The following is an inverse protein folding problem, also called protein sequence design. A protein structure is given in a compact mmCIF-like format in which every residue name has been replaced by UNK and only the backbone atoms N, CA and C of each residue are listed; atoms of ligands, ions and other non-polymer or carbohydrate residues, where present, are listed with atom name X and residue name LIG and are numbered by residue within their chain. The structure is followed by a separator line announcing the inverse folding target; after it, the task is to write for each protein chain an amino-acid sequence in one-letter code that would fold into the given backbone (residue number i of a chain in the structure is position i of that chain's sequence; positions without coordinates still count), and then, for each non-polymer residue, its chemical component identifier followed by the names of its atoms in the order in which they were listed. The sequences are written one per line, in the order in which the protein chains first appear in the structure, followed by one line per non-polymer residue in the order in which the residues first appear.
data_IF_327223146946
#
_entry.id   IF_327223146946
#
_cell.length_a   1.000
_cell.length_b   1.000
_cell.length_c   1.000
_cell.angle_alpha   90.00
_cell.angle_beta   90.00
_cell.angle_gamma   90.00
#
_symmetry.space_group_name_H-M   'P 1'
#
loop_
_entity.id
_entity.type
_entity.pdbx_description
1 polymer ?
#
# COMPACT_ATOMS: atom_id res chain seq x y z
N UNK A 1 19.25 -2.53 17.09
CA UNK A 1 18.72 -1.77 16.14
C UNK A 1 20.06 -1.38 14.95
N UNK A 2 19.14 -0.85 14.30
CA UNK A 2 19.96 -0.75 12.67
C UNK A 2 19.47 1.03 13.09
N UNK A 3 20.19 1.98 11.91
CA UNK A 3 20.13 3.59 11.93
C UNK A 3 20.67 3.45 10.89
N UNK A 4 20.06 4.25 9.84
CA UNK A 4 20.31 4.97 8.07
C UNK A 4 19.32 6.42 8.43
N UNK A 5 20.60 7.17 8.47
CA UNK A 5 20.28 8.58 7.96
C UNK A 5 20.02 9.08 6.56
N UNK A 6 19.11 9.75 5.92
CA UNK A 6 18.55 9.84 4.60
C UNK A 6 18.15 11.58 4.88
N UNK A 7 18.14 12.06 3.78
CA UNK A 7 17.43 13.54 3.59
C UNK A 7 16.14 13.50 2.81
N UNK A 8 15.64 14.39 2.91
CA UNK A 8 14.66 14.82 1.72
C UNK A 8 15.25 14.34 0.45
N UNK A 9 14.77 13.88 -0.71
CA UNK A 9 14.67 13.66 -1.76
C UNK A 9 13.29 15.33 -2.67
N UNK A 10 13.21 14.47 -3.85
CA UNK A 10 11.69 14.44 -4.77
C UNK A 10 10.79 14.29 -3.78
N UNK A 11 9.67 15.18 -3.78
CA UNK A 11 8.12 15.58 -3.34
C UNK A 11 7.32 14.58 -4.77
N UNK A 12 6.56 13.82 -4.72
CA UNK A 12 5.55 13.86 -5.31
C UNK A 12 4.09 13.48 -4.71
N UNK A 13 3.55 14.38 -5.59
CA UNK A 13 1.92 14.36 -5.44
C UNK A 13 1.01 14.02 -6.75
N UNK A 14 0.52 12.43 -5.98
CA UNK A 14 -0.65 11.90 -7.41
C UNK A 14 -1.59 11.41 -7.17
N UNK A 15 -2.50 11.84 -7.84
CA UNK A 15 -4.37 11.65 -7.71
C UNK A 15 -4.80 10.81 -8.68
N UNK A 16 -5.44 9.46 -7.93
CA UNK A 16 -6.20 8.85 -8.58
C UNK A 16 -6.95 8.93 -9.41
N UNK A 17 -7.27 8.72 -10.36
CA UNK A 17 -8.86 8.86 -11.13
C UNK A 17 -10.00 7.77 -10.51
N UNK A 18 -10.99 7.91 -10.41
CA UNK A 18 -12.29 6.80 -10.38
C UNK A 18 -11.91 5.85 -10.84
N UNK A 19 -11.59 4.33 -10.53
CA UNK A 19 -11.19 3.40 -11.38
C UNK A 19 -9.88 2.80 -11.16
N UNK A 20 -9.00 3.48 -11.10
CA UNK A 20 -7.45 3.29 -11.05
C UNK A 20 -7.30 2.32 -10.16
N UNK A 21 -6.27 1.33 -10.62
CA UNK A 21 -6.07 0.29 -9.61
C UNK A 21 -4.62 0.94 -9.11
N UNK A 22 -4.52 0.56 -7.57
CA UNK A 22 -3.42 2.09 -6.33
C UNK A 22 -1.82 1.21 -6.74
N UNK A 23 -1.46 -0.12 -7.61
CA UNK A 23 -0.77 -0.64 -7.54
C UNK A 23 0.05 -0.62 -9.00
N UNK A 24 -1.31 -0.52 -9.81
CA UNK A 24 -0.64 -0.66 -10.92
C UNK A 24 -0.21 0.74 -11.63
N UNK A 25 -0.94 1.74 -10.88
CA UNK A 25 -0.57 2.97 -11.26
C UNK A 25 0.62 3.25 -10.45
N UNK A 26 0.60 3.17 -9.27
CA UNK A 26 1.89 3.68 -8.10
C UNK A 26 3.68 2.97 -8.49
N UNK A 27 3.33 1.49 -8.57
CA UNK A 27 4.34 0.42 -8.83
C UNK A 27 5.40 0.91 -10.08
N UNK A 28 4.61 1.30 -11.53
CA UNK A 28 5.52 1.75 -12.48
C UNK A 28 5.53 3.51 -12.74
N UNK A 29 4.98 4.21 -11.75
CA UNK A 29 5.50 5.30 -11.53
C UNK A 29 6.83 5.43 -10.70
N UNK A 30 6.75 4.54 -9.38
CA UNK A 30 8.39 4.61 -8.57
C UNK A 30 9.02 3.86 -9.38
N UNK A 31 8.79 3.08 -10.19
CA UNK A 31 10.26 2.92 -11.27
C UNK A 31 10.06 3.24 -11.86
N UNK A 32 9.59 3.97 -12.61
CA UNK A 32 9.99 5.22 -13.72
C UNK A 32 10.60 6.29 -13.37
N UNK A 33 10.51 6.95 -12.20
CA UNK A 33 11.53 7.75 -11.26
C UNK A 33 11.99 7.21 -10.51
N UNK A 34 12.58 6.22 -10.62
CA UNK A 34 13.78 5.56 -9.90
C UNK A 34 13.94 5.80 -8.18
N UNK A 35 12.76 5.28 -7.50
CA UNK A 35 12.58 6.28 -6.18
C UNK A 35 13.09 4.77 -5.74
N UNK A 36 14.62 5.05 -5.07
CA UNK A 36 14.80 4.00 -4.16
C UNK A 36 13.90 3.39 -2.68
N UNK A 37 13.75 4.18 -2.14
CA UNK A 37 13.58 4.57 -0.62
C UNK A 37 12.62 5.48 -0.48
N UNK A 38 11.30 5.56 -0.06
CA UNK A 38 10.50 6.73 0.62
C UNK A 38 9.78 6.22 1.31
N UNK A 39 8.41 7.59 2.23
CA UNK A 39 7.79 7.22 2.75
C UNK A 39 6.68 7.68 1.75
N UNK A 40 5.59 7.02 1.76
CA UNK A 40 4.03 7.71 1.43
C UNK A 40 3.04 6.99 2.23
N UNK A 41 2.36 8.60 1.93
CA UNK A 41 1.00 8.48 2.40
C UNK A 41 -0.51 8.40 1.53
N UNK A 42 -1.05 7.40 2.03
CA UNK A 42 -2.51 7.82 1.36
C UNK A 42 -3.56 8.43 2.01
N UNK A 43 -4.13 8.98 1.17
CA UNK A 43 -5.61 9.31 1.55
C UNK A 43 -6.93 9.79 0.76
N UNK A 44 -8.17 9.48 1.27
CA UNK A 44 -9.31 9.50 0.67
C UNK A 44 -9.98 7.86 0.72
N UNK A 45 -10.46 6.95 -0.64
CA UNK A 45 -11.58 6.08 -0.52
C UNK A 45 -11.46 5.15 -2.00
N UNK A 46 -11.45 4.32 -1.23
CA UNK A 46 -11.11 2.62 -2.17
C UNK A 46 -12.89 2.16 -2.30
N UNK A 47 -13.11 1.72 -3.26
CA UNK A 47 -14.18 0.82 -3.57
C UNK A 47 -13.95 -0.28 -3.65
N UNK A 48 -13.22 -1.35 -3.74
CA UNK A 48 -12.49 -2.19 -3.47
C UNK A 48 -11.39 -2.51 -2.96
N UNK A 49 -10.98 -3.59 -2.69
CA UNK A 49 -9.43 -3.71 -1.79
C UNK A 49 -9.55 -4.74 -0.98
N UNK A 50 -8.34 -5.07 -1.10
CA UNK A 50 -7.81 -6.68 -0.46
C UNK A 50 -6.72 -6.40 0.38
N UNK A 51 -7.40 -6.81 1.85
CA UNK A 51 -6.50 -6.28 2.72
C UNK A 51 -6.12 -7.26 3.44
N UNK A 52 -4.56 -7.49 3.95
CA UNK A 52 -4.14 -8.41 5.38
C UNK A 52 -4.80 -7.54 6.79
N UNK A 53 -5.86 -8.07 7.19
CA UNK A 53 -6.23 -7.57 8.44
C UNK A 53 -5.74 -8.62 9.92
N UNK A 54 -4.76 -9.08 9.99
CA UNK A 54 -3.75 -9.51 10.90
C UNK A 54 -3.35 -10.66 10.62
N UNK A 55 -2.80 -11.15 12.13
CA UNK A 55 -1.90 -12.29 11.96
C UNK A 55 -3.11 -13.54 12.60
N UNK A 56 -2.98 -14.66 12.02
CA UNK A 56 -3.80 -15.84 12.60
C UNK A 56 -3.75 -16.32 13.87
N UNK A 57 -2.04 -16.54 13.54
CA UNK A 57 -0.85 -17.54 14.36
C UNK A 57 0.25 -16.12 14.52
N UNK A 58 0.92 -16.55 15.83
CA UNK A 58 2.34 -16.55 16.14
C UNK A 58 3.85 -17.30 15.17
N UNK A 59 3.50 -18.36 14.10
CA UNK A 59 3.98 -19.19 13.27
C UNK A 59 3.77 -18.77 11.79
N UNK A 60 5.05 -18.33 11.41
CA UNK A 60 5.37 -18.37 10.48
C UNK A 60 5.17 -17.09 9.69
N UNK A 61 4.05 -17.07 8.30
CA UNK A 61 3.46 -15.91 7.72
C UNK A 61 2.16 -16.67 8.16
N UNK A 62 1.20 -16.22 8.74
CA UNK A 62 0.03 -17.03 8.78
C UNK A 62 -1.00 -15.96 9.08
N UNK A 63 -1.13 -15.30 8.00
CA UNK A 63 -2.43 -13.77 7.68
C UNK A 63 -3.84 -14.32 7.35
N UNK A 64 -4.44 -13.04 7.79
CA UNK A 64 -6.20 -13.12 7.56
C UNK A 64 -6.15 -12.14 6.64
N UNK A 65 -6.51 -12.83 5.58
CA UNK A 65 -6.65 -11.98 3.89
C UNK A 65 -8.27 -11.89 3.78
N UNK A 66 -8.58 -11.08 3.60
CA UNK A 66 -10.10 -10.43 3.61
C UNK A 66 -10.25 -9.66 1.52
N UNK A 67 -11.23 -9.65 1.07
CA UNK A 67 -12.03 -8.79 0.47
C UNK A 67 -12.95 -8.09 0.70
N UNK A 68 -13.06 -6.40 0.25
CA UNK A 68 -13.97 -6.05 0.37
C UNK A 68 -14.83 -5.47 -1.16
N UNK A 69 -15.69 -5.14 -1.60
CA UNK A 69 -16.21 -4.84 -3.15
C UNK A 69 -16.93 -3.07 -2.51
N UNK A 70 -17.16 -3.00 -1.35
CA UNK A 70 -17.76 -1.76 -0.91
C UNK A 70 -17.25 -0.53 -0.93
N UNK A 71 -17.41 0.99 -0.61
CA UNK A 71 -16.83 1.85 -0.60
C UNK A 71 -16.32 1.94 0.89
N UNK A 72 -15.17 2.63 1.14
CA UNK A 72 -14.85 3.00 2.40
C UNK A 72 -13.67 3.98 2.21
N UNK A 73 -14.03 4.65 3.26
CA UNK A 73 -12.70 5.86 3.16
C UNK A 73 -11.31 5.30 4.18
N UNK A 74 -10.50 6.05 4.08
CA UNK A 74 -8.93 5.34 4.47
C UNK A 74 -8.01 6.71 4.42
N UNK A 75 -7.08 6.32 5.42
CA UNK A 75 -5.87 7.02 5.65
C UNK A 75 -4.68 5.79 5.54
N UNK A 76 -3.59 5.85 5.12
CA UNK A 76 -2.54 5.04 5.23
C UNK A 76 -0.80 5.67 5.70
N UNK A 77 0.04 5.00 5.59
CA UNK A 77 1.23 5.18 5.78
C UNK A 77 2.10 4.25 5.18
N UNK A 78 3.16 4.07 4.66
CA UNK A 78 3.45 3.12 3.89
C UNK A 78 5.63 3.38 3.71
N UNK A 79 6.24 2.65 3.17
CA UNK A 79 7.58 3.06 2.47
C UNK A 79 8.13 2.19 1.07
N UNK A 80 8.68 2.70 0.33
CA UNK A 80 8.95 1.75 -0.81
C UNK A 80 10.31 1.50 -0.39
N UNK A 81 10.69 0.11 -0.89
CA UNK A 81 12.03 -0.30 -0.95
C UNK A 81 11.95 -1.18 -2.05
N UNK A 82 13.07 -1.85 -2.26
CA UNK A 82 13.57 -2.71 -3.48
C UNK A 82 13.85 -3.84 -2.93
N UNK A 83 13.54 -4.97 -2.41
CA UNK A 83 13.53 -6.16 -2.25
C UNK A 83 14.44 -7.02 -3.24
N UNK A 84 15.28 -7.90 -2.89
CA UNK A 84 15.86 -8.93 -4.13
C UNK A 84 14.93 -10.22 -3.96
N UNK A 85 14.25 -10.21 -2.99
CA UNK A 85 12.84 -11.45 -3.09
C UNK A 85 11.90 -11.16 -3.01
N UNK A 86 10.75 -11.91 -3.58
CA UNK A 86 9.61 -11.11 -3.11
C UNK A 86 9.11 -11.10 -1.28
N UNK A 87 8.09 -9.95 -0.93
CA UNK A 87 7.68 -9.88 0.18
C UNK A 87 6.53 -11.03 0.21
N UNK A 88 7.23 -11.66 1.71
CA UNK A 88 5.63 -12.83 2.08
C UNK A 88 4.46 -12.23 1.77
N UNK A 89 3.97 -10.82 1.99
CA UNK A 89 2.99 -10.34 1.90
C UNK A 89 2.17 -10.23 0.37
N UNK A 90 3.19 -10.63 -0.69
CA UNK A 90 2.67 -10.77 -1.77
C UNK A 90 2.25 -12.39 -2.48
N UNK A 91 1.81 -12.96 -1.11
CA UNK A 91 1.49 -14.50 -1.60
C UNK A 91 2.35 -15.35 -2.30
N UNK A 92 2.25 -16.74 -2.41
CA UNK A 92 2.83 -17.35 -3.52
C UNK A 92 2.84 -17.20 -4.70
N UNK A 93 3.72 -17.93 -5.65
CA UNK A 93 3.77 -17.71 -6.97
C UNK A 93 4.07 -16.25 -7.47
N UNK A 94 4.43 -15.55 -6.84
CA UNK A 94 5.01 -14.48 -7.39
C UNK A 94 6.06 -14.29 -8.23
N UNK A 95 6.18 -14.14 -9.54
CA UNK A 95 7.23 -13.63 -10.08
C UNK A 95 8.98 -12.59 -10.05
N UNK A 96 9.83 -12.84 -9.62
CA UNK A 96 10.39 -11.82 -8.85
C UNK A 96 11.74 -11.92 -9.41
N UNK A 97 12.04 -12.09 -10.77
CA UNK A 97 13.54 -12.06 -11.58
C UNK A 97 14.38 -10.98 -11.41
N UNK A 98 14.32 -9.95 -10.43
CA UNK A 98 15.22 -8.75 -10.27
C UNK A 98 14.58 -7.92 -9.04
N UNK A 99 15.47 -7.30 -8.63
CA UNK A 99 15.15 -6.15 -7.65
C UNK A 99 14.05 -5.30 -8.44
N UNK A 100 13.10 -5.33 -7.69
CA UNK A 100 12.22 -4.01 -8.40
C UNK A 100 10.89 -3.47 -7.16
N UNK A 101 10.34 -2.74 -7.04
CA UNK A 101 10.05 -1.77 -6.12
C UNK A 101 8.59 -2.73 -5.26
N UNK A 102 8.73 -2.10 -4.24
CA UNK A 102 7.86 -2.72 -3.21
C UNK A 102 7.17 -1.75 -2.74
N UNK A 103 5.97 -1.09 -2.62
CA UNK A 103 5.23 -0.15 -1.73
C UNK A 103 4.42 -0.81 -1.12
N UNK A 104 4.74 -0.74 0.39
CA UNK A 104 4.78 -1.21 1.59
C UNK A 104 3.52 -0.41 2.66
N UNK A 105 2.08 -0.58 1.99
CA UNK A 105 1.28 -0.43 3.06
C UNK A 105 0.66 -0.13 3.77
N UNK A 106 0.48 0.20 5.14
CA UNK A 106 -0.98 -0.14 6.24
C UNK A 106 -1.62 0.96 5.99
N UNK A 107 -2.84 0.84 6.28
CA UNK A 107 -3.94 1.85 6.80
C UNK A 107 -5.18 1.46 7.81
N UNK A 108 -5.87 2.15 7.99
CA UNK A 108 -7.21 2.48 8.64
C UNK A 108 -7.94 2.54 7.79
N UNK A 109 -9.09 1.94 7.67
CA UNK A 109 -9.88 2.00 6.46
C UNK A 109 -11.71 1.89 7.54
N UNK A 110 -12.44 2.44 7.13
CA UNK A 110 -13.81 3.22 7.74
C UNK A 110 -14.48 1.76 7.24
N UNK A 111 -15.45 1.06 8.21
CA UNK A 111 -15.87 0.15 7.89
C UNK A 111 -17.35 0.23 7.06
N UNK A 112 -17.75 -0.51 6.27
CA UNK A 112 -18.73 -0.19 4.74
C UNK A 112 -19.81 0.74 5.02
N UNK A 113 -20.28 0.66 3.91
CA UNK A 113 -21.94 1.68 3.96
C UNK A 113 -22.73 1.08 5.25
N UNK A 114 -23.08 2.44 5.80
CA UNK A 114 -24.03 2.19 7.17
C UNK A 114 -23.87 1.55 8.62
N UNK A 115 -22.17 1.12 8.35
CA UNK A 115 -21.41 0.76 9.16
C UNK A 115 -19.88 1.78 9.76
N UNK A 116 -21.10 2.72 9.89
CA UNK A 116 -19.59 3.78 10.40
C UNK A 116 -18.70 3.44 11.98
N UNK A 117 -19.37 2.90 12.47
CA UNK A 117 -18.49 2.35 13.83
C UNK A 117 -17.31 1.46 13.85
N UNK A 118 -17.11 0.64 12.85
CA UNK A 118 -16.21 -0.32 12.30
C UNK A 118 -14.77 0.88 12.01
N UNK A 119 -13.99 0.65 12.41
CA UNK A 119 -12.78 0.74 11.91
C UNK A 119 -11.36 -0.35 11.23
N UNK A 120 -10.96 -0.69 10.42
CA UNK A 120 -10.37 -2.01 10.30
C UNK A 120 -8.86 -1.27 9.96
N UNK A 121 -8.05 -2.28 10.50
CA UNK A 121 -6.12 -1.55 10.17
C UNK A 121 -6.32 -3.08 9.42
N UNK A 122 -5.08 -2.72 8.44
CA UNK A 122 -4.02 -3.70 7.79
C UNK A 122 -3.11 -3.46 6.50
N UNK A 123 -2.38 -4.56 6.01
CA UNK A 123 -1.90 -4.28 4.51
C UNK A 123 -3.00 -3.88 3.67
N UNK A 124 -2.40 -3.22 3.28
CA UNK A 124 -2.98 -3.20 1.55
C UNK A 124 -2.33 -4.03 0.49
N UNK A 125 -3.23 -5.08 0.40
CA UNK A 125 -3.18 -5.79 -0.88
C UNK A 125 -3.14 -5.39 -2.34
N UNK A 126 -4.28 -5.06 -2.62
CA UNK A 126 -4.85 -4.38 -3.94
C UNK A 126 -6.07 -3.88 -3.38
N UNK A 127 -6.27 -2.11 -4.38
CA UNK A 127 -7.23 -1.52 -4.30
C UNK A 127 -7.49 -0.60 -4.58
N UNK A 128 -9.36 -0.44 -5.52
CA UNK A 128 -9.47 0.49 -6.17
C UNK A 128 -9.82 1.79 -5.99
N UNK A 129 -9.88 2.35 -6.79
CA UNK A 129 -9.64 3.98 -6.03
C UNK A 129 -11.52 4.49 -6.24
N UNK A 130 -12.12 4.82 -5.46
CA UNK A 130 -13.33 5.18 -5.78
C UNK A 130 -13.62 6.93 -6.05
N UNK A 131 -12.57 7.37 -6.02
CA UNK A 131 -11.84 8.47 -6.34
C UNK A 131 -11.72 9.98 -5.37
N UNK A 132 -11.09 10.86 -5.60
CA UNK A 132 -10.14 12.02 -4.97
C UNK A 132 -9.09 10.89 -3.82
N UNK A 133 -8.57 10.12 -4.22
CA UNK A 133 -7.57 9.16 -3.99
C UNK A 133 -6.31 9.70 -3.69
N UNK A 134 -5.68 10.39 -2.78
CA UNK A 134 -4.17 11.19 -2.99
C UNK A 134 -3.38 10.30 -2.46
N UNK A 135 -2.47 10.18 -3.50
CA UNK A 135 -0.89 9.43 -2.96
C UNK A 135 0.36 10.49 -3.04
N UNK A 136 1.04 10.69 -1.56
CA UNK A 136 2.46 11.50 -1.73
C UNK A 136 3.45 10.80 -1.61
N UNK A 137 4.30 10.62 -1.66
CA UNK A 137 5.42 10.22 -1.56
C UNK A 137 6.60 10.88 -1.32
N UNK A 138 7.28 10.87 -0.77
CA UNK A 138 8.70 11.47 0.09
C UNK A 138 9.93 10.87 -0.26
N UNK A 139 10.69 11.09 -0.81
CA UNK A 139 11.53 10.21 -1.86
C UNK A 139 12.62 10.53 -1.12
N UNK A 140 12.99 9.09 0.14
CA UNK A 140 14.18 9.33 0.89
C UNK A 140 16.01 9.20 0.12
N UNK A 141 16.78 10.08 0.46
CA UNK A 141 18.27 9.70 -0.65
C UNK A 141 19.48 10.09 0.46
#
# INVERSE_FOLDING_TARGET
MKVTERRLGRVFHLQLEPGDDFFDCVNPFVKEKNIRAGTVFIFGALREMDMITGFKSQEGYDVDRRHFDDWRELVGLGNITWPDKPPAALGEGVEWSEPQPYVHIHMAVSGGPGKTEAVLTGHLSDGIAKGGMLVTIYELI
#
